data_IF_567779770351
#
_entry.id   IF_567779770351
#
_cell.length_a   1.000
_cell.length_b   1.000
_cell.length_c   1.000
_cell.angle_alpha   90.00
_cell.angle_beta   90.00
_cell.angle_gamma   90.00
#
_symmetry.space_group_name_H-M   'P 1'
#
loop_
_entity.id
_entity.type
_entity.pdbx_description
1 polymer ?
#
# COMPACT_ATOMS: atom_id res chain seq x y z
N UNK A 1 28.62 -26.07 9.54
CA UNK A 1 27.42 -26.72 8.86
C UNK A 1 26.42 -25.51 8.65
N UNK A 2 25.60 -25.35 7.34
CA UNK A 2 24.81 -24.22 7.10
C UNK A 2 23.57 -24.64 7.29
N UNK A 3 23.02 -24.55 7.96
CA UNK A 3 21.30 -24.75 8.35
C UNK A 3 20.52 -23.86 7.47
N UNK A 4 19.76 -24.24 6.44
CA UNK A 4 19.17 -23.29 5.64
C UNK A 4 17.68 -23.03 7.13
N UNK A 5 17.94 -21.92 7.58
CA UNK A 5 16.42 -21.65 8.14
C UNK A 5 15.31 -21.21 6.70
N UNK A 6 14.68 -21.88 6.63
CA UNK A 6 13.16 -21.85 5.81
C UNK A 6 12.81 -20.41 6.37
N UNK A 7 13.25 -19.27 5.87
CA UNK A 7 12.79 -17.80 6.22
C UNK A 7 11.54 -17.69 6.03
N UNK A 8 10.65 -17.19 6.41
CA UNK A 8 8.90 -17.35 5.95
C UNK A 8 9.25 -16.01 4.85
N UNK A 9 8.39 -16.24 3.95
CA UNK A 9 7.78 -15.78 2.94
C UNK A 9 6.71 -14.37 3.25
N UNK A 10 7.06 -13.29 3.81
CA UNK A 10 5.87 -12.46 3.65
C UNK A 10 5.28 -12.43 2.53
N UNK A 11 3.64 -12.27 2.86
CA UNK A 11 2.63 -11.76 1.56
C UNK A 11 1.83 -10.84 2.33
N UNK A 12 0.98 -9.97 1.72
CA UNK A 12 0.01 -9.21 1.56
C UNK A 12 -1.49 -9.64 1.18
N UNK A 13 -2.10 -9.71 2.06
CA UNK A 13 -3.42 -10.21 1.91
C UNK A 13 -4.60 -8.82 2.14
N UNK A 14 -5.20 -8.61 0.70
CA UNK A 14 -6.53 -7.59 1.08
C UNK A 14 -7.68 -8.16 0.48
N UNK A 15 -8.80 -7.46 1.17
CA UNK A 15 -10.28 -8.04 0.60
C UNK A 15 -10.81 -7.28 -0.41
N UNK A 16 -11.39 -7.54 -1.20
CA UNK A 16 -11.98 -6.86 -2.28
C UNK A 16 -12.64 -6.01 -2.37
N UNK A 17 -12.97 -5.23 -0.97
CA UNK A 17 -13.86 -4.39 -1.13
C UNK A 17 -12.39 -3.14 -0.84
N UNK A 18 -11.67 -3.47 0.06
CA UNK A 18 -10.38 -2.60 0.44
C UNK A 18 -9.90 -2.55 -1.12
N UNK A 19 -9.91 -3.44 -1.74
CA UNK A 19 -8.60 -3.12 -3.52
C UNK A 19 -9.54 -2.68 -3.92
N UNK A 20 -10.88 -2.56 -4.37
CA UNK A 20 -11.85 -1.67 -5.50
C UNK A 20 -12.11 -0.47 -4.82
N UNK A 21 -11.91 -0.38 -3.59
CA UNK A 21 -12.04 1.41 -2.71
C UNK A 21 -10.27 1.86 -3.03
N UNK A 22 -9.23 1.52 -3.23
CA UNK A 22 -8.25 1.99 -3.58
C UNK A 22 -8.25 1.77 -5.16
N UNK A 23 -9.05 1.51 -5.56
CA UNK A 23 -8.43 1.62 -7.22
C UNK A 23 -9.57 3.15 -7.49
N UNK A 24 -10.63 2.56 -7.23
CA UNK A 24 -12.01 4.02 -7.11
C UNK A 24 -11.26 5.22 -6.89
N UNK A 25 -10.62 5.32 -5.48
CA UNK A 25 -9.53 7.09 -4.85
C UNK A 25 -8.86 6.87 -5.89
N UNK A 26 -7.40 6.39 -6.51
CA UNK A 26 -7.11 6.29 -7.63
C UNK A 26 -7.72 6.80 -8.83
N UNK A 27 -8.48 6.51 -9.89
CA UNK A 27 -9.16 6.99 -10.45
C UNK A 27 -9.82 8.43 -10.14
N UNK A 28 -10.14 8.84 -8.78
CA UNK A 28 -10.84 9.64 -8.69
C UNK A 28 -9.97 10.98 -8.43
N UNK A 29 -8.92 10.60 -8.32
CA UNK A 29 -7.54 11.44 -7.62
C UNK A 29 -6.58 11.97 -9.41
N UNK A 30 -6.89 11.30 -10.36
CA UNK A 30 -6.07 10.95 -11.59
C UNK A 30 -6.61 12.16 -12.45
N UNK A 31 -5.34 13.06 -12.57
CA UNK A 31 -4.05 12.83 -12.92
C UNK A 31 -2.74 13.15 -11.83
N UNK A 32 -3.35 13.69 -10.29
CA UNK A 32 -2.74 13.54 -9.20
C UNK A 32 -2.59 12.36 -8.60
N UNK A 33 -1.88 12.15 -7.79
CA UNK A 33 -1.32 10.83 -7.07
C UNK A 33 -2.44 11.19 -5.58
N UNK A 34 -2.85 10.10 -5.61
CA UNK A 34 -4.00 9.89 -4.44
C UNK A 34 -3.31 8.68 -3.35
N UNK A 35 -3.20 9.40 -2.06
CA UNK A 35 -2.72 8.66 -0.95
C UNK A 35 -4.05 8.12 0.11
N UNK A 36 -3.74 6.77 0.87
CA UNK A 36 -4.42 6.16 1.27
C UNK A 36 -3.54 5.63 2.32
N UNK A 37 -3.97 5.26 3.74
CA UNK A 37 -3.74 5.09 5.14
C UNK A 37 -4.55 3.34 4.87
N UNK A 38 -3.75 2.25 5.10
CA UNK A 38 -3.93 1.18 4.69
C UNK A 38 -4.48 0.36 6.07
N UNK A 39 -5.57 0.33 6.71
CA UNK A 39 -6.16 -0.61 8.07
C UNK A 39 -6.11 -2.06 7.86
N UNK A 40 -5.50 -2.72 9.48
CA UNK A 40 -5.66 -3.94 9.46
C UNK A 40 -4.71 -4.83 10.12
N UNK A 41 -4.31 -5.96 10.02
CA UNK A 41 -3.67 -6.66 11.25
C UNK A 41 -2.50 -7.09 10.17
N UNK A 42 -1.58 -7.42 11.35
CA UNK A 42 -0.36 -8.12 11.10
C UNK A 42 0.16 -9.15 11.81
N UNK A 43 0.73 -10.03 11.55
CA UNK A 43 1.23 -11.58 11.85
C UNK A 43 2.36 -12.02 11.20
N UNK A 44 3.42 -12.06 11.88
CA UNK A 44 4.62 -12.91 11.20
C UNK A 44 5.18 -12.27 10.18
N UNK A 45 5.05 -10.90 10.13
CA UNK A 45 5.53 -9.72 8.68
C UNK A 45 4.30 -9.88 7.69
N UNK A 46 3.36 -10.96 7.81
CA UNK A 46 2.37 -11.02 7.19
C UNK A 46 1.48 -9.68 7.50
N UNK A 47 0.82 -9.35 6.35
CA UNK A 47 -0.49 -8.22 6.58
C UNK A 47 -1.25 -8.44 5.73
N UNK A 48 -2.85 -8.28 6.49
CA UNK A 48 -4.16 -8.36 6.12
C UNK A 48 -4.76 -6.63 6.05
N UNK A 49 -5.20 -6.61 5.03
CA UNK A 49 -5.63 -5.54 4.89
C UNK A 49 -7.26 -5.48 4.18
N UNK A 50 -8.13 -4.76 5.63
CA UNK A 50 -9.51 -4.84 5.95
C UNK A 50 -10.25 -3.62 5.43
N UNK A 51 -9.59 -2.05 5.55
CA UNK A 51 -9.97 -1.00 5.57
C UNK A 51 -8.91 0.41 4.69
N UNK A 52 -9.40 1.28 5.00
CA UNK A 52 -8.97 2.37 4.22
C UNK A 52 -9.41 3.89 4.90
N UNK A 53 -8.12 4.60 5.03
CA UNK A 53 -7.88 5.77 6.15
C UNK A 53 -7.52 7.21 4.92
N UNK A 54 -8.38 8.18 5.17
CA UNK A 54 -8.07 8.97 4.20
C UNK A 54 -7.02 10.08 5.46
N UNK A 55 -5.64 9.92 4.71
CA UNK A 55 -4.75 10.89 5.71
C UNK A 55 -5.04 12.45 5.70
N UNK A 56 -4.74 12.71 7.37
CA UNK A 56 -4.61 13.79 7.44
C UNK A 56 -3.97 15.08 6.91
N UNK A 57 -4.25 16.41 6.36
CA UNK A 57 -3.33 16.99 5.98
C UNK A 57 -2.79 16.26 4.83
N UNK A 58 -2.62 15.50 3.90
CA UNK A 58 -2.29 14.86 2.84
C UNK A 58 -1.95 16.12 2.00
N UNK A 59 -1.16 15.70 1.47
CA UNK A 59 -0.36 16.94 0.11
C UNK A 59 -0.50 15.87 -1.25
N UNK A 60 -1.25 16.61 -1.94
CA UNK A 60 -1.46 15.45 -3.25
C UNK A 60 -0.82 16.69 -4.82
N UNK A 61 -0.38 15.77 -5.68
CA UNK A 61 -0.07 16.21 -7.33
C UNK A 61 -0.07 15.49 -8.35
N UNK A 62 0.82 15.87 -9.28
CA UNK A 62 0.93 15.16 -10.66
C UNK A 62 2.21 13.77 -10.58
N UNK A 63 2.69 14.07 -9.63
CA UNK A 63 4.07 13.22 -9.59
C UNK A 63 4.51 13.01 -8.29
N UNK A 64 3.37 13.20 -7.13
CA UNK A 64 3.62 12.99 -5.29
C UNK A 64 2.35 12.29 -4.95
N UNK A 65 2.16 12.16 -3.77
CA UNK A 65 1.63 12.11 -2.80
C UNK A 65 2.21 12.38 -1.53
N UNK A 66 1.54 12.60 0.03
CA UNK A 66 2.62 12.64 1.08
C UNK A 66 1.46 12.89 2.47
N UNK A 67 1.80 12.93 3.61
CA UNK A 67 1.14 13.32 4.38
C UNK A 67 2.20 13.51 5.86
N UNK A 68 1.60 14.61 6.27
CA UNK A 68 3.19 14.47 7.64
C UNK A 68 2.66 13.17 9.00
N UNK A 69 3.62 12.46 9.19
CA UNK A 69 3.21 11.53 10.02
C UNK A 69 3.30 11.92 11.69
N UNK A 70 3.37 12.83 11.84
CA UNK A 70 3.41 13.67 13.20
C UNK A 70 2.19 13.65 13.63
N UNK A 71 0.97 14.13 12.87
CA UNK A 71 -0.35 14.59 13.52
C UNK A 71 -1.05 13.38 13.84
N UNK A 72 -0.36 12.12 13.08
CA UNK A 72 -1.13 10.24 13.02
C UNK A 72 -1.29 10.29 14.75
N UNK A 73 -2.25 10.02 15.22
CA UNK A 73 -2.75 9.19 16.10
C UNK A 73 -1.59 7.60 16.25
N UNK A 74 -0.84 7.37 17.10
CA UNK A 74 -0.38 5.84 17.46
C UNK A 74 -1.60 5.19 16.96
N UNK A 75 -1.40 3.99 16.42
CA UNK A 75 -2.34 3.01 16.16
C UNK A 75 -2.24 1.52 15.29
N UNK A 76 -2.29 0.89 16.25
CA UNK A 76 -1.54 -0.26 15.76
C UNK A 76 -2.47 -0.48 14.56
N UNK A 77 -3.39 -0.51 14.47
CA UNK A 77 -4.54 -1.03 12.78
C UNK A 77 -3.67 -0.33 11.70
N UNK A 78 -3.05 0.27 11.30
CA UNK A 78 -2.15 1.41 10.23
C UNK A 78 -1.18 0.46 10.37
N UNK A 79 -1.39 0.01 9.46
CA UNK A 79 -0.67 -1.24 8.71
C UNK A 79 0.57 -0.98 7.45
N UNK A 80 0.03 0.26 6.61
CA UNK A 80 1.03 0.85 5.23
C UNK A 80 0.18 1.54 5.00
N UNK A 81 0.67 2.07 3.62
CA UNK A 81 -0.38 3.22 3.20
C UNK A 81 0.06 2.56 1.61
N UNK A 82 -0.81 3.12 0.36
CA UNK A 82 -1.38 3.12 -0.99
C UNK A 82 -1.25 4.78 -1.15
N UNK A 83 -0.16 4.51 -2.69
CA UNK A 83 -0.49 5.48 -3.43
C UNK A 83 -0.52 5.20 -4.68
N UNK A 84 -0.89 6.51 -5.73
CA UNK A 84 -0.87 5.90 -7.48
C UNK A 84 -0.12 6.27 -7.54
N UNK A 85 0.55 6.18 -9.21
CA UNK A 85 1.39 6.18 -9.93
C UNK A 85 0.75 6.63 -11.22
N UNK A 86 0.45 8.05 -11.66
CA UNK A 86 -0.29 8.36 -12.46
C UNK A 86 0.45 8.07 -14.50
N UNK A 87 2.28 7.65 -13.76
CA UNK A 87 2.30 7.87 -14.79
C UNK A 87 2.97 6.59 -15.16
N UNK A 88 2.44 5.34 -14.74
CA UNK A 88 2.38 4.30 -14.92
C UNK A 88 3.51 3.23 -14.82
N UNK A 89 3.74 3.63 -13.49
CA UNK A 89 5.07 2.80 -13.34
C UNK A 89 4.84 2.18 -11.78
N UNK A 90 4.99 0.99 -11.45
CA UNK A 90 4.47 0.66 -10.24
C UNK A 90 5.56 0.19 -9.06
N UNK A 91 7.11 1.02 -9.94
CA UNK A 91 8.17 0.50 -8.88
C UNK A 91 7.90 1.84 -7.77
N UNK A 92 8.83 1.41 -6.86
CA UNK A 92 8.89 2.62 -5.44
C UNK A 92 9.93 3.56 -6.19
N UNK A 93 9.99 4.85 -6.14
CA UNK A 93 11.13 6.41 -6.33
C UNK A 93 12.02 6.07 -5.16
N UNK A 94 12.51 6.36 -4.95
CA UNK A 94 13.49 7.10 -4.02
C UNK A 94 12.66 7.70 -3.20
N UNK A 95 11.88 8.64 -3.11
CA UNK A 95 11.17 9.63 -2.06
C UNK A 95 10.02 8.16 -1.86
N UNK A 96 9.70 7.71 -2.76
CA UNK A 96 8.35 6.89 -2.08
C UNK A 96 9.19 5.48 -0.74
N UNK A 97 10.53 5.48 -0.93
CA UNK A 97 11.54 4.62 0.07
C UNK A 97 11.72 5.54 0.86
N UNK A 98 12.29 6.59 1.08
CA UNK A 98 12.23 7.88 2.06
C UNK A 98 11.28 8.18 3.31
N UNK A 99 9.84 7.85 2.39
CA UNK A 99 8.52 8.35 3.02
C UNK A 99 7.81 6.76 3.39
N UNK A 100 8.44 5.87 3.49
CA UNK A 100 7.78 4.71 4.03
C UNK A 100 7.21 4.86 5.19
N UNK A 101 6.01 3.84 5.17
CA UNK A 101 5.01 4.35 6.28
C UNK A 101 4.91 2.45 6.91
N UNK A 102 4.99 2.27 7.89
CA UNK A 102 3.70 0.95 8.43
C UNK A 102 5.09 -0.51 8.05
N UNK A 103 4.11 -1.19 7.72
CA UNK A 103 4.44 -2.56 7.27
C UNK A 103 4.77 -3.09 5.76
N UNK A 104 4.08 -2.14 5.12
CA UNK A 104 4.04 -2.44 3.59
C UNK A 104 3.48 -0.86 3.20
N UNK A 105 4.46 -0.84 1.66
CA UNK A 105 3.75 0.39 1.07
C UNK A 105 3.13 -0.67 -0.70
N UNK A 106 1.99 0.55 -0.82
CA UNK A 106 1.44 -0.21 -2.02
C UNK A 106 1.31 0.63 -2.89
N UNK A 107 1.54 0.44 -3.93
CA UNK A 107 1.30 1.46 -5.81
C UNK A 107 0.47 0.70 -6.63
N UNK A 108 -0.20 1.88 -7.14
CA UNK A 108 -1.38 1.90 -8.24
C UNK A 108 -0.53 2.27 -8.93
N UNK A 109 -0.45 1.44 -10.05
CA UNK A 109 -0.32 2.14 -11.58
C UNK A 109 -1.60 2.35 -12.49
N UNK A 110 -1.61 3.69 -13.24
CA UNK A 110 -2.63 3.98 -14.44
C UNK A 110 -2.67 2.98 -15.58
N UNK A 111 -3.48 2.35 -15.91
CA UNK A 111 -4.65 2.86 -15.71
C UNK A 111 -5.54 2.79 -14.61
N UNK A 112 -4.94 1.80 -13.72
CA UNK A 112 -5.98 1.21 -12.29
C UNK A 112 -6.94 0.37 -12.60
N UNK A 113 -6.34 -0.59 -13.08
CA UNK A 113 -7.10 -1.97 -13.03
C UNK A 113 -6.95 -2.72 -12.34
N UNK A 114 -7.47 -4.08 -11.54
CA UNK A 114 -7.49 -4.89 -11.05
C UNK A 114 -6.05 -5.69 -10.66
N UNK A 115 -5.77 -5.61 -11.70
CA UNK A 115 -3.74 -5.98 -11.70
C UNK A 115 -2.85 -5.54 -11.80
N UNK A 116 -3.36 -3.78 -11.38
CA UNK A 116 -2.19 -2.34 -11.25
C UNK A 116 -1.92 -2.28 -10.07
N UNK A 117 -2.08 -3.04 -8.95
CA UNK A 117 -1.52 -2.94 -7.31
C UNK A 117 -0.55 -3.96 -7.17
N UNK A 118 0.22 -3.19 -6.59
CA UNK A 118 1.52 -3.75 -6.11
C UNK A 118 1.81 -3.56 -4.62
N UNK A 119 2.82 -4.40 -4.08
CA UNK A 119 2.82 -4.03 -2.66
C UNK A 119 4.54 -4.44 -2.50
N UNK A 120 5.09 -3.67 -1.34
CA UNK A 120 6.90 -3.57 -1.74
C UNK A 120 7.17 -3.14 -0.23
N UNK A 121 8.21 -3.82 0.61
CA UNK A 121 8.75 -3.40 1.60
C UNK A 121 9.31 -2.12 1.62
N UNK A 122 10.09 -2.28 2.71
CA UNK A 122 10.99 -1.16 3.44
C UNK A 122 12.46 -0.86 2.31
N UNK A 123 12.78 -1.70 1.88
CA UNK A 123 13.76 -1.79 0.79
C UNK A 123 13.84 -1.77 -0.40
N UNK A 124 12.49 -2.15 -0.68
CA UNK A 124 11.90 -1.65 -2.17
C UNK A 124 11.79 -2.65 -2.90
N UNK A 125 11.54 -4.10 -1.96
CA UNK A 125 11.68 -5.63 -2.81
C UNK A 125 10.21 -5.62 -2.63
N UNK A 126 9.69 -6.00 -3.66
CA UNK A 126 8.36 -6.63 -4.07
C UNK A 126 7.77 -7.36 -3.45
N UNK A 127 6.07 -7.25 -2.81
CA UNK A 127 6.00 -8.71 -1.48
C UNK A 127 4.96 -9.05 -2.63
N UNK A 128 4.42 -10.64 -1.98
CA UNK A 128 3.17 -11.19 -3.50
C UNK A 128 1.96 -10.79 -2.66
N UNK A 129 0.75 -10.38 -3.25
CA UNK A 129 -0.42 -9.81 -3.24
C UNK A 129 -1.11 -10.67 -3.21
N UNK A 130 -2.50 -10.80 -2.63
CA UNK A 130 -3.63 -11.77 -2.53
C UNK A 130 -4.64 -11.49 -2.41
N UNK A 131 -5.61 -11.01 -3.30
CA UNK A 131 -6.85 -10.38 -2.73
C UNK A 131 -7.76 -11.57 -2.56
N UNK A 132 -8.54 -11.47 -1.17
CA UNK A 132 -9.53 -11.96 -0.74
C UNK A 132 -11.06 -11.91 -1.08
N UNK A 133 -11.59 -12.64 -2.20
CA UNK A 133 -12.95 -12.47 -2.54
C UNK A 133 -14.02 -13.46 -1.54
N UNK A 134 -14.67 -12.15 -1.00
CA UNK A 134 -15.99 -12.88 -0.52
C UNK A 134 -17.07 -13.77 -1.21
N UNK A 135 -16.85 -15.11 -1.24
CA UNK A 135 -17.80 -15.82 -1.43
C UNK A 135 -19.05 -15.65 -0.69
N UNK A 136 -20.00 -15.32 -0.36
CA UNK A 136 -21.76 -15.79 -0.41
C UNK A 136 -22.43 -16.68 -0.26
#
# INVERSE_FOLDING_TARGET
MLIKKNKHKRKVTITEEARDGIISFCKMNHPNEGILILRGKSKRGDVFVDGLVIPPFSETGADFAGFPHNPLPLDLSYVGMVHSHPAGSAEPSLTDLNNYFGLVSMIVKSPYNDDDIFAWDSNGDEIPLEVLTTEN
#
